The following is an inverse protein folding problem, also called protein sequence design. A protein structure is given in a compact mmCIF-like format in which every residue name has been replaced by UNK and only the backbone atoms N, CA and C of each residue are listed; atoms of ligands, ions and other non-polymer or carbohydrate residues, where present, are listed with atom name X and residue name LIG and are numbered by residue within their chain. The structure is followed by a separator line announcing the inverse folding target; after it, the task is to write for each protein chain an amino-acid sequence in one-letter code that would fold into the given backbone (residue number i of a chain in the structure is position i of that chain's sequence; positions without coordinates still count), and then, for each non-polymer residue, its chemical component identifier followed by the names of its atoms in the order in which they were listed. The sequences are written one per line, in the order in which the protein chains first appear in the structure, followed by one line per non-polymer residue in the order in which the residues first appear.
data_IF_332243005866
#
_entry.id   IF_332243005866
#
_cell.length_a   1.000
_cell.length_b   1.000
_cell.length_c   1.000
_cell.angle_alpha   90.00
_cell.angle_beta   90.00
_cell.angle_gamma   90.00
#
_symmetry.space_group_name_H-M   'P 1'
#
loop_
_entity.id
_entity.type
_entity.pdbx_description
1 polymer ?
#
# COMPACT_ATOMS: atom_id res chain seq x y z
N UNK A 1 13.63 -4.29 -14.82
CA UNK A 1 13.26 -3.75 -13.70
C UNK A 1 11.87 -2.52 -13.98
N UNK A 2 11.48 -2.78 -14.47
CA UNK A 2 10.61 -1.70 -15.70
C UNK A 2 9.61 -1.44 -13.65
N UNK A 3 9.91 -0.09 -13.40
CA UNK A 3 9.57 0.89 -12.29
C UNK A 3 7.53 1.02 -12.42
N UNK A 4 6.98 0.30 -12.05
CA UNK A 4 5.52 0.10 -12.61
C UNK A 4 4.99 1.37 -11.20
N UNK A 5 4.81 1.90 -10.86
CA UNK A 5 4.75 3.32 -10.31
C UNK A 5 4.49 4.58 -10.97
N UNK A 6 3.05 4.90 -11.09
CA UNK A 6 3.31 6.51 -11.59
C UNK A 6 3.05 7.75 -10.06
N UNK A 7 4.06 7.79 -10.08
CA UNK A 7 4.08 9.02 -8.63
C UNK A 7 3.23 10.12 -8.76
N UNK A 8 1.95 10.09 -8.85
CA UNK A 8 1.55 11.38 -9.10
C UNK A 8 1.88 12.53 -7.07
N UNK A 9 2.59 13.28 -7.54
CA UNK A 9 3.25 13.92 -6.78
C UNK A 9 1.49 15.46 -6.59
N UNK A 10 0.80 15.15 -5.16
CA UNK A 10 -0.17 16.26 -5.08
C UNK A 10 0.38 17.33 -4.10
N UNK A 11 0.73 18.45 -4.84
CA UNK A 11 1.33 19.38 -4.32
C UNK A 11 0.03 19.74 -3.67
N UNK A 12 0.51 20.73 -2.09
CA UNK A 12 -0.51 20.86 -1.21
C UNK A 12 -0.81 22.21 -1.85
N UNK A 13 -1.92 22.69 -1.75
CA UNK A 13 -2.28 24.25 -2.59
C UNK A 13 -1.91 24.88 -1.05
N UNK A 14 -1.88 24.86 -0.21
CA UNK A 14 -1.77 25.54 1.05
C UNK A 14 -0.91 26.61 1.34
N UNK A 15 0.46 26.06 0.93
CA UNK A 15 1.49 27.17 1.13
C UNK A 15 1.01 28.85 0.24
N UNK A 16 0.37 28.13 -0.92
CA UNK A 16 -0.20 29.52 -1.87
C UNK A 16 -1.28 30.37 -1.21
N UNK A 17 -2.01 29.78 -0.63
CA UNK A 17 -2.93 30.26 0.29
C UNK A 17 -2.56 31.44 1.46
N UNK A 18 -1.55 30.68 1.95
CA UNK A 18 -0.90 31.29 3.12
C UNK A 18 0.11 32.47 2.67
N UNK A 19 0.95 32.06 1.61
CA UNK A 19 1.53 33.94 1.41
C UNK A 19 0.27 34.44 0.72
N UNK A 20 -0.63 34.12 -0.45
CA UNK A 20 -1.99 35.15 0.10
C UNK A 20 -2.61 36.00 1.11
N UNK A 21 -2.88 35.17 2.33
CA UNK A 21 -3.33 36.00 3.77
C UNK A 21 -2.45 36.95 3.90
N UNK A 22 -1.00 36.70 3.60
CA UNK A 22 0.35 37.50 4.12
C UNK A 22 0.37 38.48 3.62
N UNK A 23 0.18 38.86 2.04
CA UNK A 23 0.05 39.80 1.42
C UNK A 23 -1.24 40.92 1.84
N UNK A 24 -2.33 40.34 2.18
CA UNK A 24 -3.58 41.10 2.50
C UNK A 24 -3.12 41.33 4.18
N UNK A 25 -2.53 40.66 4.66
CA UNK A 25 -2.39 41.12 6.63
C UNK A 25 -1.14 42.68 6.08
N UNK A 26 -0.09 42.15 5.52
CA UNK A 26 1.32 43.35 5.25
C UNK A 26 0.22 44.31 4.65
N UNK A 27 -0.82 44.44 3.58
CA UNK A 27 -1.36 45.53 2.94
C UNK A 27 -2.29 46.51 3.79
N UNK A 28 -2.79 45.70 4.84
CA UNK A 28 -3.32 46.38 6.24
C UNK A 28 -2.75 47.16 7.06
N UNK A 29 -1.29 46.42 7.34
CA UNK A 29 -0.30 46.95 8.57
C UNK A 29 0.21 48.23 8.41
N UNK A 30 0.60 48.12 6.51
CA UNK A 30 1.66 48.76 6.13
C UNK A 30 1.52 49.40 5.29
N UNK A 31 1.82 50.81 5.07
CA UNK A 31 1.49 51.70 3.82
C UNK A 31 2.45 51.31 2.68
N UNK A 32 1.37 50.72 1.43
CA UNK A 32 2.22 50.35 0.41
C UNK A 32 2.72 51.13 -0.86
N UNK A 33 2.96 52.83 -0.57
CA UNK A 33 3.50 53.43 -1.19
C UNK A 33 4.95 53.60 -1.64
N UNK A 34 5.55 52.62 -0.74
CA UNK A 34 7.05 52.33 -1.10
C UNK A 34 7.39 51.15 -1.45
N UNK A 35 8.55 51.03 -2.51
CA UNK A 35 9.42 50.34 -2.93
C UNK A 35 10.00 49.30 -2.12
N UNK A 36 10.35 49.82 -0.94
CA UNK A 36 11.27 48.62 0.16
C UNK A 36 10.57 47.86 0.62
N UNK A 37 8.92 48.63 0.43
CA UNK A 37 8.20 47.33 1.38
C UNK A 37 7.57 46.23 0.13
N UNK A 38 7.71 46.13 -0.80
CA UNK A 38 7.77 45.07 -1.58
C UNK A 38 8.73 44.02 -1.39
N UNK A 39 10.14 44.55 -1.47
CA UNK A 39 11.10 43.69 -1.35
C UNK A 39 10.95 42.98 -0.06
N UNK A 40 11.05 43.44 1.39
CA UNK A 40 10.36 42.99 2.61
C UNK A 40 9.32 41.82 2.69
N UNK A 41 8.22 42.17 1.75
CA UNK A 41 7.53 40.79 1.71
C UNK A 41 7.40 40.07 0.77
N UNK A 42 8.19 39.79 -0.18
CA UNK A 42 8.59 38.70 -0.99
C UNK A 42 9.35 38.09 -0.66
N UNK A 43 10.46 38.38 0.20
CA UNK A 43 11.72 38.01 1.09
C UNK A 43 10.83 36.97 2.23
N UNK A 44 9.77 37.62 3.14
CA UNK A 44 9.33 37.00 4.01
C UNK A 44 8.18 35.92 3.18
N UNK A 45 7.28 36.36 1.86
CA UNK A 45 7.07 34.66 1.22
C UNK A 45 7.77 33.63 0.92
N UNK A 46 9.16 33.89 0.77
CA UNK A 46 9.99 33.11 -0.14
C UNK A 46 10.04 32.38 1.40
N UNK A 47 10.30 32.98 2.60
CA UNK A 47 10.93 31.78 4.04
C UNK A 47 9.79 31.11 4.39
N UNK A 48 7.96 31.73 4.39
CA UNK A 48 6.99 31.16 4.18
C UNK A 48 6.50 30.18 3.65
N UNK A 49 7.07 30.19 2.18
CA UNK A 49 6.88 29.00 1.13
C UNK A 49 7.90 27.78 1.88
N UNK A 50 9.92 28.36 2.32
CA UNK A 50 10.21 27.27 2.45
C UNK A 50 10.00 26.53 3.88
N UNK A 51 9.60 26.94 4.78
CA UNK A 51 8.81 26.71 6.05
C UNK A 51 7.82 25.67 6.19
N UNK A 52 7.02 26.25 5.20
CA UNK A 52 6.01 25.06 4.64
C UNK A 52 5.73 23.81 3.90
N UNK A 53 7.24 24.01 3.23
CA UNK A 53 7.77 23.24 1.93
C UNK A 53 8.18 22.02 2.61
N UNK A 54 9.03 22.53 4.13
CA UNK A 54 9.87 21.92 5.37
C UNK A 54 8.95 20.80 6.04
N UNK A 55 7.95 21.64 6.34
CA UNK A 55 6.88 20.96 7.45
C UNK A 55 5.80 20.12 6.98
N UNK A 56 5.10 20.51 5.35
CA UNK A 56 4.46 19.85 4.93
C UNK A 56 4.78 18.84 3.76
N UNK A 57 5.61 17.62 4.02
CA UNK A 57 5.65 16.78 3.02
C UNK A 57 4.47 16.71 1.78
N UNK A 58 5.27 16.56 0.41
CA UNK A 58 4.50 16.45 -0.69
C UNK A 58 3.16 14.92 -0.54
N UNK A 59 2.15 15.01 -0.94
CA UNK A 59 1.64 13.62 -0.77
C UNK A 59 1.47 13.10 -1.80
N UNK A 60 2.25 11.49 -1.18
CA UNK A 60 2.46 10.58 -2.90
C UNK A 60 1.86 10.09 -3.02
N UNK A 61 1.19 9.69 -3.58
CA UNK A 61 -0.45 8.82 -3.99
C UNK A 61 0.28 7.86 -4.98
N UNK A 62 0.77 6.51 -4.86
CA UNK A 62 1.38 5.80 -5.84
C UNK A 62 0.23 5.06 -6.15
N UNK A 63 0.05 5.82 -7.51
CA UNK A 63 -1.18 5.01 -8.52
C UNK A 63 -0.46 4.36 -9.26
N UNK A 64 -0.85 2.64 -9.18
CA UNK A 64 0.00 1.73 -9.68
C UNK A 64 -0.79 1.35 -11.24
N UNK A 65 0.30 1.05 -12.21
CA UNK A 65 -0.23 0.94 -13.86
C UNK A 65 -0.94 0.02 -13.31
N UNK A 66 -2.37 -0.38 -14.48
CA UNK A 66 -2.85 -1.78 -14.27
C UNK A 66 -2.11 -2.82 -14.73
N UNK A 67 -2.33 -4.28 -13.83
CA UNK A 67 -1.11 -4.96 -13.72
C UNK A 67 -2.22 -5.55 -14.84
N UNK A 68 -1.31 -5.93 -16.34
CA UNK A 68 -1.73 -6.97 -17.09
C UNK A 68 -1.32 -8.45 -17.10
N UNK A 69 -1.71 -9.02 -16.70
CA UNK A 69 -1.62 -10.62 -16.22
C UNK A 69 -0.55 -11.20 -17.50
N UNK A 70 0.57 -12.16 -16.96
CA UNK A 70 1.51 -12.79 -18.27
C UNK A 70 0.52 -13.69 -18.79
N UNK A 71 -0.11 -13.83 -20.46
CA UNK A 71 0.05 -14.82 -21.00
C UNK A 71 1.24 -15.95 -21.39
N UNK A 72 0.64 -16.92 -20.91
CA UNK A 72 2.18 -18.13 -21.63
C UNK A 72 1.22 -18.74 -22.41
N UNK A 73 -0.26 -18.88 -23.08
CA UNK A 73 -0.78 -19.98 -23.53
C UNK A 73 -1.16 -21.47 -22.75
N UNK A 74 -0.74 -21.66 -22.06
CA UNK A 74 -1.30 -22.63 -21.05
C UNK A 74 -2.34 -22.33 -19.84
N UNK A 75 -3.46 -23.54 -20.18
CA UNK A 75 -4.82 -22.09 -19.78
C UNK A 75 -4.90 -22.65 -18.34
N UNK A 76 -4.43 -23.85 -17.59
CA UNK A 76 -4.20 -23.30 -16.17
C UNK A 76 -3.29 -22.47 -15.43
N UNK A 77 -2.25 -21.85 -15.69
CA UNK A 77 -1.42 -21.35 -15.43
C UNK A 77 -1.71 -19.93 -16.30
N UNK A 78 -2.62 -19.59 -17.32
CA UNK A 78 -3.48 -18.09 -17.91
C UNK A 78 -4.41 -17.79 -16.58
N UNK A 79 -4.95 -18.87 -16.05
CA UNK A 79 -6.21 -18.58 -15.53
C UNK A 79 -6.06 -18.20 -13.72
N UNK A 80 -4.41 -18.83 -13.63
CA UNK A 80 -3.89 -18.76 -12.41
C UNK A 80 -3.29 -17.11 -12.70
N UNK A 81 -2.72 -16.70 -13.62
CA UNK A 81 -2.20 -15.19 -14.08
C UNK A 81 -3.42 -14.27 -13.89
N UNK A 82 -4.56 -14.60 -13.62
CA UNK A 82 -5.34 -13.85 -14.14
C UNK A 82 -6.42 -13.50 -12.60
N UNK A 83 -6.13 -14.87 -11.88
CA UNK A 83 -6.54 -14.66 -10.74
C UNK A 83 -5.69 -14.10 -9.27
N UNK A 84 -4.64 -14.14 -10.27
CA UNK A 84 -3.69 -13.11 -9.52
C UNK A 84 -3.91 -11.89 -10.07
N UNK A 85 -3.62 -11.84 -11.10
CA UNK A 85 -4.06 -10.39 -11.40
C UNK A 85 -5.72 -9.20 -10.92
N UNK A 86 -6.42 -10.06 -10.50
CA UNK A 86 -7.84 -9.65 -9.36
C UNK A 86 -7.41 -9.27 -7.95
N UNK A 87 -6.36 -10.42 -7.54
CA UNK A 87 -5.57 -9.81 -6.32
C UNK A 87 -4.75 -8.61 -6.37
N UNK A 88 -4.10 -8.45 -7.65
CA UNK A 88 -3.33 -7.45 -7.26
C UNK A 88 -4.53 -6.39 -7.85
N UNK A 89 -5.31 -6.24 -8.59
CA UNK A 89 -6.14 -4.87 -7.93
C UNK A 89 -6.84 -4.66 -6.92
N UNK A 90 -7.03 -5.69 -6.51
CA UNK A 90 -7.94 -5.62 -5.06
C UNK A 90 -7.07 -4.97 -4.11
N UNK A 91 -5.73 -4.87 -4.17
CA UNK A 91 -4.75 -4.58 -3.31
C UNK A 91 -4.37 -3.43 -3.59
N UNK A 92 -4.16 -2.79 -4.74
CA UNK A 92 -4.25 -1.78 -4.96
C UNK A 92 -5.61 -0.46 -4.80
N UNK A 93 -6.84 -0.97 -5.04
CA UNK A 93 -7.95 -0.82 -4.15
C UNK A 93 -7.60 -0.16 -2.54
N UNK A 94 -7.47 -1.83 -1.65
CA UNK A 94 -7.20 -1.93 -0.14
C UNK A 94 -6.28 -0.91 -0.22
N UNK A 95 -4.95 -0.82 -0.68
CA UNK A 95 -3.58 0.39 -0.49
C UNK A 95 -4.71 1.69 -0.30
N UNK A 96 -4.97 2.12 -1.23
CA UNK A 96 -5.71 3.56 -1.21
C UNK A 96 -6.66 3.75 -0.11
N UNK A 97 -7.29 3.00 0.14
CA UNK A 97 -8.16 3.20 1.33
C UNK A 97 -7.70 3.18 2.47
N UNK A 98 -6.35 2.17 2.66
CA UNK A 98 -5.56 2.45 3.89
C UNK A 98 -4.74 3.58 4.01
N UNK A 99 -4.55 3.77 2.93
CA UNK A 99 -3.37 5.40 3.20
C UNK A 99 -3.98 6.65 3.67
N UNK A 100 -5.81 6.37 3.60
CA UNK A 100 -6.58 7.21 4.10
C UNK A 100 -5.86 7.52 6.23
N UNK A 101 -6.23 6.19 5.95
CA UNK A 101 -6.17 5.82 7.90
C UNK A 101 -4.71 5.25 8.17
N UNK A 102 -4.15 4.60 7.73
CA UNK A 102 -2.80 4.41 8.21
C UNK A 102 -1.30 4.21 6.67
N UNK A 103 -0.94 5.18 6.68
CA UNK A 103 -0.22 5.39 5.13
C UNK A 103 1.32 4.30 5.78
N UNK A 104 1.87 3.80 7.06
CA UNK A 104 2.28 2.90 6.97
C UNK A 104 2.10 1.53 6.58
N UNK A 105 0.70 0.99 6.88
CA UNK A 105 0.35 0.17 6.31
C UNK A 105 -0.40 -0.17 4.90
N UNK A 106 -0.06 0.84 4.22
CA UNK A 106 -0.61 1.16 3.01
C UNK A 106 0.95 1.15 2.08
N UNK A 107 1.85 1.62 2.73
CA UNK A 107 3.19 1.03 2.26
C UNK A 107 3.36 -0.57 2.24
N UNK A 108 3.58 -1.04 2.99
CA UNK A 108 3.61 -2.69 4.00
C UNK A 108 2.89 -3.02 2.43
N UNK A 109 1.43 -3.01 2.63
CA UNK A 109 0.65 -3.68 1.67
C UNK A 109 1.31 -3.34 0.09
N UNK A 110 1.93 -2.01 -0.08
CA UNK A 110 2.51 -2.35 -1.51
C UNK A 110 3.40 -3.08 -1.87
N UNK A 111 4.28 -3.02 -0.77
CA UNK A 111 5.85 -4.19 -0.75
C UNK A 111 5.13 -5.42 -0.96
N UNK A 112 4.78 -5.82 -0.33
CA UNK A 112 3.57 -7.55 -0.67
C UNK A 112 3.14 -7.29 -2.00
N UNK A 113 2.31 -6.60 -2.27
CA UNK A 113 1.91 -6.76 -3.75
C UNK A 113 3.01 -6.92 -4.66
N UNK A 114 3.82 -5.84 -5.04
CA UNK A 114 5.12 -5.92 -5.57
C UNK A 114 5.74 -7.42 -5.80
N UNK A 115 5.84 -8.47 -4.43
CA UNK A 115 6.27 -9.11 -4.20
C UNK A 115 4.89 -10.23 -5.32
N UNK A 116 4.13 -10.19 -4.74
CA UNK A 116 3.35 -10.81 -5.38
C UNK A 116 2.95 -11.23 -7.58
N UNK A 117 3.57 -9.54 -7.58
CA UNK A 117 3.05 -9.55 -9.22
C UNK A 117 4.62 -10.58 -9.62
N UNK A 118 5.85 -10.10 -8.93
CA UNK A 118 7.04 -10.68 -9.18
C UNK A 118 6.97 -12.48 -8.93
N UNK A 119 6.15 -12.85 -8.43
CA UNK A 119 5.78 -14.55 -8.31
C UNK A 119 4.93 -14.71 -9.18
N UNK A 120 4.06 -14.38 -10.02
CA UNK A 120 3.54 -14.62 -11.00
C UNK A 120 4.16 -13.99 -12.24
N UNK A 121 4.73 -13.03 -12.18
CA UNK A 121 6.01 -12.92 -13.85
C UNK A 121 7.14 -14.18 -13.79
N UNK A 122 7.36 -14.79 -12.89
CA UNK A 122 7.94 -15.99 -12.16
C UNK A 122 7.89 -17.04 -12.97
N UNK A 123 6.78 -17.47 -12.18
CA UNK A 123 5.57 -18.48 -12.19
C UNK A 123 5.05 -18.75 -13.76
N UNK A 124 4.85 -16.81 -14.74
CA UNK A 124 4.51 -17.48 -15.96
C UNK A 124 5.36 -17.69 -17.18
N UNK A 125 7.01 -17.58 -16.65
CA UNK A 125 8.08 -17.81 -17.35
C UNK A 125 8.41 -19.11 -17.15
N UNK A 126 8.66 -19.81 -15.95
CA UNK A 126 8.32 -21.27 -15.88
C UNK A 126 7.10 -22.13 -15.05
N UNK A 127 6.32 -22.18 -16.06
CA UNK A 127 5.22 -23.09 -15.80
C UNK A 127 5.12 -24.16 -14.48
N UNK A 128 6.00 -25.03 -14.82
CA UNK A 128 6.59 -26.15 -13.98
C UNK A 128 6.00 -25.60 -12.55
N UNK A 129 6.36 -24.49 -11.93
CA UNK A 129 6.87 -24.29 -10.34
C UNK A 129 4.83 -24.13 -10.44
N UNK A 130 3.56 -23.80 -11.28
CA UNK A 130 3.02 -23.38 -11.52
C UNK A 130 2.29 -24.25 -10.10
N UNK A 131 2.33 -25.37 -9.34
CA UNK A 131 1.67 -26.25 -8.25
C UNK A 131 2.13 -25.72 -6.74
N UNK A 132 3.31 -25.14 -6.88
CA UNK A 132 3.65 -24.34 -5.65
C UNK A 132 2.92 -23.30 -5.37
N UNK A 133 2.00 -22.35 -5.94
CA UNK A 133 2.04 -21.15 -6.12
C UNK A 133 0.29 -21.25 -5.72
N UNK A 134 -0.21 -22.62 -6.06
CA UNK A 134 -1.75 -23.04 -5.77
C UNK A 134 -2.21 -22.54 -4.65
N UNK A 135 -1.39 -22.87 -3.72
CA UNK A 135 -2.11 -22.66 -1.91
C UNK A 135 -2.14 -20.83 -1.92
N UNK A 136 -0.76 -20.82 -2.31
CA UNK A 136 -0.62 -19.05 -2.35
C UNK A 136 -1.56 -18.05 -2.99
N UNK A 137 -2.08 -18.52 -4.02
CA UNK A 137 -3.50 -17.78 -4.47
C UNK A 137 -4.75 -18.18 -3.85
N UNK A 138 -4.93 -19.15 -3.84
CA UNK A 138 -6.11 -19.82 -3.42
C UNK A 138 -6.77 -20.18 -2.06
N UNK A 139 -5.62 -19.87 -1.33
CA UNK A 139 -5.94 -19.68 0.32
C UNK A 139 -5.23 -18.23 1.27
N UNK A 140 -3.91 -18.00 0.53
CA UNK A 140 -3.57 -16.71 1.56
C UNK A 140 -3.69 -15.67 0.95
N UNK A 141 -3.91 -15.34 -0.36
CA UNK A 141 -4.26 -14.06 -0.64
C UNK A 141 -5.74 -13.41 -0.52
N UNK A 142 -6.97 -14.67 -0.57
CA UNK A 142 -8.21 -14.35 -0.27
C UNK A 142 -7.87 -13.91 1.26
N UNK A 143 -7.40 -14.73 2.08
CA UNK A 143 -6.93 -14.26 3.81
C UNK A 143 -6.52 -12.92 4.31
N UNK A 144 -5.45 -12.74 2.78
CA UNK A 144 -4.73 -11.22 3.06
C UNK A 144 -5.56 -10.05 2.72
N UNK A 145 -6.21 -10.42 1.87
CA UNK A 145 -7.87 -9.95 1.30
C UNK A 145 -8.50 -9.49 2.33
N UNK A 146 -9.10 -10.09 3.06
CA UNK A 146 -10.07 -10.19 3.98
C UNK A 146 -9.20 -9.31 5.41
N UNK A 147 -8.27 -9.68 6.04
CA UNK A 147 -7.37 -9.21 7.09
C UNK A 147 -7.01 -7.35 6.94
N UNK A 148 -6.86 -7.15 5.81
CA UNK A 148 -6.39 -5.49 5.01
C UNK A 148 -8.19 -4.55 4.97
N UNK A 149 -8.96 -5.69 4.78
CA UNK A 149 -10.67 -4.85 4.21
C UNK A 149 -10.89 -4.89 5.82
N UNK A 150 -10.25 -5.69 6.80
CA UNK A 150 -11.22 -5.82 8.14
C UNK A 150 -10.17 -4.71 9.15
N UNK A 151 -8.94 -4.44 8.34
CA UNK A 151 -8.08 -2.91 8.95
C UNK A 151 -9.07 -2.07 8.89
N UNK A 152 -8.93 -2.21 7.29
CA UNK A 152 -10.00 -0.49 7.04
C UNK A 152 -10.87 -0.67 7.45
N UNK A 153 -11.93 -0.80 7.54
CA UNK A 153 -13.47 -1.17 8.17
C UNK A 153 -13.10 -0.76 9.65
N UNK A 154 -12.60 -1.58 10.62
CA UNK A 154 -12.59 -1.14 11.61
C UNK A 154 -12.09 0.28 12.13
N UNK A 155 -11.08 0.54 11.03
CA UNK A 155 -10.04 2.15 11.75
C UNK A 155 -11.29 3.32 11.03
N UNK A 156 -12.29 3.03 10.46
CA UNK A 156 -13.09 3.93 10.37
C UNK A 156 -14.62 3.78 11.24
N UNK A 157 -14.37 3.31 12.09
CA UNK A 157 -15.38 3.49 13.44
C UNK A 157 -15.36 4.11 14.29
N UNK A 158 -16.01 4.87 14.50
CA UNK A 158 -16.05 6.16 15.42
C UNK A 158 -15.88 5.81 17.02
N UNK A 159 -16.39 4.93 17.51
CA UNK A 159 -16.49 4.09 18.68
C UNK A 159 -15.19 2.88 18.67
N UNK A 160 -13.80 3.06 19.45
CA UNK A 160 -12.56 2.24 18.93
C UNK A 160 -12.41 2.09 20.71
N UNK A 161 -13.38 0.97 20.80
CA UNK A 161 -13.33 -0.09 22.13
C UNK A 161 -11.84 -0.33 22.29
N UNK A 162 -11.66 -1.18 23.47
CA UNK A 162 -10.24 -1.71 23.82
C UNK A 162 -10.35 -2.98 22.58
N UNK A 163 -10.74 -4.42 22.44
CA UNK A 163 -11.12 -4.77 21.44
C UNK A 163 -10.80 -4.81 20.11
N UNK A 164 -11.65 -3.59 19.57
CA UNK A 164 -10.82 -2.91 18.47
C UNK A 164 -9.85 -2.68 18.07
N UNK A 165 -9.27 -2.02 19.00
CA UNK A 165 -7.37 -1.50 18.95
C UNK A 165 -6.48 -2.52 18.64
N UNK A 166 -6.86 -3.51 19.74
CA UNK A 166 -6.20 -4.93 19.82
C UNK A 166 -6.20 -5.84 18.41
N UNK A 167 -7.22 -5.41 17.97
CA UNK A 167 -7.39 -6.60 16.31
C UNK A 167 -6.85 -5.29 15.48
N UNK A 168 -6.75 -3.95 15.55
CA UNK A 168 -5.93 -3.44 14.47
C UNK A 168 -4.72 -3.47 14.70
N UNK A 169 -3.98 -3.47 15.73
CA UNK A 169 -2.48 -4.17 16.12
C UNK A 169 -2.24 -5.16 15.60
N UNK A 170 -2.95 -6.21 16.00
CA UNK A 170 -2.89 -7.64 15.30
C UNK A 170 -2.51 -7.63 14.02
N UNK A 171 -3.48 -7.21 13.31
CA UNK A 171 -3.43 -7.01 11.71
C UNK A 171 -2.20 -6.23 11.57
N UNK A 172 -1.68 -5.50 12.25
CA UNK A 172 -0.30 -4.24 11.52
C UNK A 172 0.88 -5.81 11.88
N UNK A 173 0.59 -6.48 13.48
CA UNK A 173 1.98 -7.66 13.72
C UNK A 173 1.79 -8.67 12.51
N UNK A 174 0.55 -9.07 11.89
CA UNK A 174 0.63 -9.83 10.76
C UNK A 174 1.05 -9.53 9.73
N UNK A 175 1.09 -8.60 8.74
CA UNK A 175 1.50 -7.91 7.89
C UNK A 175 2.74 -7.92 7.83
N UNK A 176 3.71 -7.83 8.74
CA UNK A 176 5.06 -7.77 8.93
C UNK A 176 5.56 -9.15 9.47
N UNK A 177 5.04 -10.10 9.17
CA UNK A 177 5.09 -11.08 8.95
C UNK A 177 4.66 -11.86 7.87
N UNK A 178 3.82 -11.48 6.65
CA UNK A 178 3.34 -11.77 5.36
C UNK A 178 4.16 -11.52 4.40
N UNK A 179 4.95 -10.39 4.01
CA UNK A 179 6.21 -10.16 3.51
C UNK A 179 7.28 -10.93 3.64
N UNK A 180 7.76 -11.35 4.76
CA UNK A 180 8.97 -12.31 4.63
C UNK A 180 8.72 -13.89 4.39
N UNK A 181 7.52 -14.22 4.47
CA UNK A 181 6.56 -15.24 4.04
C UNK A 181 6.43 -15.76 2.71
N UNK A 182 6.21 -14.85 1.85
CA UNK A 182 6.36 -14.31 0.33
C UNK A 182 7.36 -14.31 -0.35
N UNK A 183 8.76 -13.64 0.78
CA UNK A 183 10.10 -13.91 -0.03
C UNK A 183 10.51 -14.79 -0.02
N UNK A 184 10.45 -15.93 0.69
CA UNK A 184 10.80 -16.98 1.17
C UNK A 184 9.81 -17.78 0.06
N UNK A 185 8.70 -17.77 0.19
CA UNK A 185 7.83 -18.42 -0.83
C UNK A 185 8.89 -17.85 -2.57
N UNK A 186 8.87 -16.74 -2.61
CA UNK A 186 9.41 -16.47 -4.35
C UNK A 186 10.80 -16.71 -4.11
N UNK A 187 11.80 -17.13 -2.97
CA UNK A 187 13.03 -17.57 -3.26
C UNK A 187 13.05 -19.39 -3.61
N UNK A 188 11.97 -19.81 -2.86
CA UNK A 188 11.96 -21.47 -2.98
C UNK A 188 11.21 -22.15 -4.50
N UNK A 189 10.80 -21.13 -5.14
CA UNK A 189 10.61 -21.30 -6.67
C UNK A 189 11.69 -21.55 -7.56
N UNK A 190 13.28 -21.30 -6.68
CA UNK A 190 14.36 -21.26 -7.73
C UNK A 190 14.79 -22.51 -7.40
N UNK A 191 14.56 -23.27 -6.59
CA UNK A 191 15.17 -24.45 -5.49
C UNK A 191 14.58 -25.67 -6.74
N UNK A 192 15.03 -26.43 -7.11
CA UNK A 192 14.68 -27.81 -7.82
C UNK A 192 14.32 -28.79 -6.82
N UNK A 193 14.66 -28.58 -5.50
CA UNK A 193 14.26 -29.82 -4.35
C UNK A 193 12.46 -29.25 -3.85
N UNK A 194 11.77 -30.18 -3.68
CA UNK A 194 10.74 -29.49 -2.82
C UNK A 194 11.16 -28.98 -1.36
N UNK A 195 11.34 -27.81 -1.43
CA UNK A 195 11.73 -27.38 -0.11
C UNK A 195 9.85 -27.56 0.23
N UNK A 196 9.85 -27.78 1.44
CA UNK A 196 8.46 -28.29 2.16
C UNK A 196 7.58 -26.72 2.30
N UNK A 197 7.31 -25.78 1.45
CA UNK A 197 6.86 -24.74 1.50
C UNK A 197 5.58 -24.76 2.98
N UNK A 198 4.83 -25.45 3.07
CA UNK A 198 4.38 -26.22 4.35
C UNK A 198 4.65 -25.34 5.24
N UNK A 199 5.60 -25.02 5.85
CA UNK A 199 6.14 -24.61 7.32
C UNK A 199 6.13 -23.18 7.34
N UNK A 200 6.45 -22.45 6.49
CA UNK A 200 6.32 -21.07 6.92
C UNK A 200 4.99 -19.92 6.74
N UNK A 201 4.05 -20.21 6.14
CA UNK A 201 2.80 -19.39 5.80
C UNK A 201 1.65 -20.37 6.89
N UNK A 202 2.62 -21.08 7.81
CA UNK A 202 1.39 -21.10 9.53
C UNK A 202 1.17 -20.16 9.94
N UNK A 203 1.52 -19.11 9.56
CA UNK A 203 0.79 -17.30 10.14
C UNK A 203 -0.79 -17.70 9.64
N UNK A 204 -0.95 -17.66 8.68
CA UNK A 204 -2.31 -17.31 7.93
C UNK A 204 -3.22 -18.16 8.83
N UNK A 205 -2.98 -19.51 8.85
CA UNK A 205 -4.29 -20.68 9.69
C UNK A 205 -4.54 -19.86 11.09
N UNK A 206 -3.17 -20.19 11.51
CA UNK A 206 -3.16 -19.87 13.14
C UNK A 206 -4.00 -18.11 13.91
N UNK A 207 -4.34 -17.09 12.39
CA UNK A 207 -4.74 -16.27 13.06
C UNK A 207 -5.91 -15.88 12.55
N UNK A 208 -6.76 -16.63 12.05
CA UNK A 208 -7.76 -16.71 11.25
C UNK A 208 -8.22 -17.17 13.01
N UNK A 209 -8.25 -18.53 13.33
CA UNK A 209 -8.54 -19.34 14.46
C UNK A 209 -8.91 -18.29 15.61
N UNK A 210 -7.12 -17.36 15.92
CA UNK A 210 -7.16 -16.78 17.13
C UNK A 210 -8.13 -15.42 16.99
N UNK A 211 -8.28 -14.60 15.95
CA UNK A 211 -8.75 -13.85 15.49
C UNK A 211 -10.58 -13.85 15.44
N UNK A 212 -11.24 -15.17 15.53
CA UNK A 212 -12.53 -15.27 15.45
C UNK A 212 -13.01 -15.00 14.04
N UNK A 213 -12.15 -15.26 12.72
CA UNK A 213 -12.81 -14.35 11.54
C UNK A 213 -12.66 -15.90 11.00
N UNK A 214 -12.93 -17.27 11.30
CA UNK A 214 -12.80 -17.99 10.47
C UNK A 214 -14.53 -17.99 10.40
N UNK A 215 -15.31 -17.86 8.92
CA UNK A 215 -16.62 -17.89 9.14
C UNK A 215 -16.89 -19.14 8.41
N UNK A 216 -17.71 -19.87 9.18
CA UNK A 216 -18.22 -21.27 8.78
C UNK A 216 -17.99 -21.97 7.16
N UNK A 217 -17.31 -22.81 7.04
CA UNK A 217 -16.98 -24.05 6.69
C UNK A 217 -18.07 -24.77 6.65
N UNK A 218 -19.08 -24.02 5.96
CA UNK A 218 -20.37 -25.11 5.34
C UNK A 218 -20.59 -25.17 3.96
#
# INVERSE_FOLDING_TARGET
MNNRYREKKHYSVLPYYVIGISWIIFALLFPMYTVGHYVVIALISVAEFVVLRGIIPPKIERIALPYEPPKTGIADVDDTMELGAEYIRKFDEIGGELYAVSPALADKLADIRELMSTIFEYVAKNPDRLPRIRRFTGYYLPTLEKLTRTYVELSHQKLRGENIQKTLTNIEGILDTIKPAFENLYNSLYEDKAVDISAEITVLENLIEKEGLSGDKQ
#
